data_IF_739378713266
#
_entry.id   IF_739378713266
#
_cell.length_a   1.000
_cell.length_b   1.000
_cell.length_c   1.000
_cell.angle_alpha   90.00
_cell.angle_beta   90.00
_cell.angle_gamma   90.00
#
_symmetry.space_group_name_H-M   'P 1'
#
loop_
_entity.id
_entity.type
_entity.pdbx_description
1 polymer ?
#
# COMPACT_ATOMS: atom_id res chain seq x y z
N UNK A 1 -5.17 -2.72 57.15
CA UNK A 1 -5.84 -1.91 55.84
C UNK A 1 -5.13 -1.06 55.42
N UNK A 2 -3.65 0.10 55.85
CA UNK A 2 -3.66 0.97 55.38
C UNK A 2 -2.53 0.36 53.97
N UNK A 3 -1.84 -0.65 54.56
CA UNK A 3 -0.79 -1.44 52.91
C UNK A 3 -1.73 -2.25 52.32
N UNK A 4 -2.98 -3.00 52.43
CA UNK A 4 -4.03 -3.79 51.51
C UNK A 4 -4.69 -2.80 50.35
N UNK A 5 -5.03 -1.41 51.80
CA UNK A 5 -5.64 -0.26 50.57
C UNK A 5 -4.52 0.14 49.46
N UNK A 6 -3.63 0.41 49.50
CA UNK A 6 -2.61 0.86 48.78
C UNK A 6 -2.16 0.06 47.89
N UNK A 7 -1.87 -1.34 47.76
CA UNK A 7 -1.88 -2.30 46.88
C UNK A 7 -3.05 -2.45 45.82
N UNK A 8 -4.12 -2.47 46.21
CA UNK A 8 -5.51 -2.21 45.51
C UNK A 8 -5.92 -1.26 44.55
N UNK A 9 -4.98 0.05 45.11
CA UNK A 9 -4.84 1.05 44.60
C UNK A 9 -3.96 1.00 43.05
N UNK A 10 -2.98 0.83 43.42
CA UNK A 10 -2.03 0.82 42.69
C UNK A 10 -2.16 -0.07 41.52
N UNK A 11 -2.70 -1.73 42.04
CA UNK A 11 -2.97 -2.55 41.12
C UNK A 11 -4.36 -2.11 39.90
N UNK A 12 -5.56 -1.31 40.34
CA UNK A 12 -6.32 -0.72 39.59
C UNK A 12 -5.70 0.38 39.07
N UNK A 13 -4.66 1.25 39.36
CA UNK A 13 -4.06 1.94 38.29
C UNK A 13 -3.36 1.50 37.42
N UNK A 14 -2.40 0.55 37.54
CA UNK A 14 -1.60 -0.89 36.93
C UNK A 14 -3.06 -0.66 35.44
N UNK A 15 -3.78 -1.75 36.15
CA UNK A 15 -4.86 -2.68 35.16
C UNK A 15 -5.69 -1.38 34.19
N UNK A 16 -5.91 -0.26 34.62
CA UNK A 16 -6.44 1.13 33.67
C UNK A 16 -5.18 1.87 32.92
N UNK A 17 -4.35 1.38 33.07
CA UNK A 17 -2.56 2.14 32.57
C UNK A 17 -3.21 0.89 31.16
N UNK A 18 -2.68 -0.26 31.91
CA UNK A 18 -2.46 -1.16 30.49
C UNK A 18 -3.00 -1.80 29.42
N UNK A 19 -5.15 -0.88 30.08
CA UNK A 19 -6.43 -1.13 29.38
C UNK A 19 -6.39 0.00 28.15
N UNK A 20 -5.42 1.17 28.81
CA UNK A 20 -5.41 2.90 27.92
C UNK A 20 -4.29 2.23 26.38
N UNK A 21 -3.36 1.73 27.35
CA UNK A 21 -2.36 1.28 26.05
C UNK A 21 -2.82 0.20 25.30
N UNK A 22 -3.83 -0.17 25.36
CA UNK A 22 -4.13 -1.19 24.95
C UNK A 22 -5.14 -1.19 23.58
N UNK A 23 -5.61 -0.21 24.34
CA UNK A 23 -6.99 -0.05 23.67
C UNK A 23 -6.51 1.49 22.26
N UNK A 24 -5.29 2.27 23.09
CA UNK A 24 -4.55 2.79 21.89
C UNK A 24 -3.63 2.02 20.80
N UNK A 25 -3.56 1.09 21.42
CA UNK A 25 -3.04 0.33 20.35
C UNK A 25 -3.72 -0.34 19.18
N UNK A 26 -5.15 -0.76 19.61
CA UNK A 26 -5.96 -1.07 18.70
C UNK A 26 -6.25 -0.17 17.94
N UNK A 27 -6.35 1.09 18.55
CA UNK A 27 -6.95 2.23 17.10
C UNK A 27 -6.19 2.61 16.46
N UNK A 28 -4.35 2.39 17.12
CA UNK A 28 -3.62 2.71 15.95
C UNK A 28 -3.32 1.97 14.61
N UNK A 29 -3.42 0.57 15.18
CA UNK A 29 -3.47 -0.71 14.46
C UNK A 29 -4.52 -0.65 13.30
N UNK A 30 -6.16 -0.13 14.00
CA UNK A 30 -7.17 -0.85 13.20
C UNK A 30 -7.24 0.85 12.12
N UNK A 31 -6.21 1.60 11.65
CA UNK A 31 -6.25 2.71 10.78
C UNK A 31 -5.82 2.41 9.51
N UNK A 32 -6.86 1.77 8.62
CA UNK A 32 -7.60 2.01 7.53
C UNK A 32 -6.67 2.81 6.62
N UNK A 33 -6.46 2.53 5.13
CA UNK A 33 -5.53 3.38 4.46
C UNK A 33 -5.92 3.81 3.55
N UNK A 34 -6.37 5.16 2.72
CA UNK A 34 -6.84 5.44 1.47
C UNK A 34 -6.07 6.12 0.77
N UNK A 35 -5.58 5.76 -0.69
CA UNK A 35 -4.48 5.89 -1.45
C UNK A 35 -5.11 6.10 -2.70
N UNK A 36 -5.12 7.43 -2.95
CA UNK A 36 -4.93 7.44 -4.30
C UNK A 36 -3.84 7.27 -5.35
N UNK A 37 -4.26 6.60 -6.15
CA UNK A 37 -3.43 5.43 -6.93
C UNK A 37 -3.46 6.34 -8.38
N UNK A 38 -2.57 7.19 -8.82
CA UNK A 38 -2.35 7.89 -10.06
C UNK A 38 -1.38 6.88 -10.71
N UNK A 39 -2.07 6.07 -12.17
CA UNK A 39 -0.79 5.56 -12.92
C UNK A 39 -1.03 6.02 -13.76
N UNK A 40 0.52 6.73 -14.43
CA UNK A 40 0.88 7.60 -15.64
C UNK A 40 1.77 6.40 -16.39
N UNK A 41 0.75 6.64 -18.15
CA UNK A 41 1.35 5.45 -19.39
C UNK A 41 2.57 6.57 -19.73
N UNK A 42 3.78 6.14 -20.04
CA UNK A 42 5.25 6.85 -20.91
C UNK A 42 5.07 6.12 -21.93
N UNK A 43 4.37 5.39 -22.21
CA UNK A 43 4.59 4.47 -23.71
C UNK A 43 3.26 4.03 -24.40
N UNK A 44 4.04 3.68 -25.63
CA UNK A 44 2.57 3.74 -26.83
C UNK A 44 1.93 2.01 -26.54
N UNK A 45 3.41 1.30 -25.99
CA UNK A 45 3.09 0.17 -26.25
C UNK A 45 1.94 -0.71 -25.49
N UNK A 46 1.58 -1.65 -25.39
CA UNK A 46 0.22 -2.56 -24.94
C UNK A 46 0.85 -3.08 -23.56
N UNK A 47 0.56 -3.37 -22.62
CA UNK A 47 0.57 -3.85 -21.52
C UNK A 47 -0.69 -4.31 -20.41
N UNK A 48 -0.57 -5.03 -19.95
CA UNK A 48 -1.30 -5.26 -18.26
C UNK A 48 -0.54 -4.96 -17.68
N UNK A 49 -1.26 -4.34 -16.21
CA UNK A 49 -1.10 -4.08 -14.83
C UNK A 49 -1.89 -4.54 -14.07
N UNK A 50 -1.58 -5.04 -13.07
CA UNK A 50 -1.74 -5.67 -11.62
C UNK A 50 -1.37 -5.15 -10.38
N UNK A 51 -1.64 -4.73 -10.02
CA UNK A 51 -2.02 -4.33 -8.13
C UNK A 51 -2.38 -5.62 -7.09
N UNK A 52 -1.24 -6.51 -6.62
CA UNK A 52 -2.09 -7.46 -5.76
C UNK A 52 -2.22 -6.96 -4.20
N UNK A 53 -1.80 -5.94 -3.43
CA UNK A 53 -1.85 -5.39 -2.67
C UNK A 53 -3.96 -5.35 -2.67
N UNK A 54 -4.49 -4.74 -3.31
CA UNK A 54 -5.68 -4.88 -3.74
C UNK A 54 -6.70 -5.87 -4.15
N UNK A 55 -5.80 -6.33 -5.08
CA UNK A 55 -6.41 -7.52 -6.08
C UNK A 55 -6.93 -6.96 -7.14
N UNK A 56 -6.81 -5.65 -7.91
CA UNK A 56 -7.09 -4.59 -8.35
C UNK A 56 -6.12 -5.11 -10.09
N UNK A 57 -6.65 -5.06 -11.50
CA UNK A 57 -6.02 -5.73 -12.62
C UNK A 57 -6.34 -4.87 -13.51
N UNK A 58 -5.58 -4.14 -14.25
CA UNK A 58 -5.86 -2.96 -15.39
C UNK A 58 -5.14 -3.75 -16.71
N UNK A 59 -6.69 -3.65 -17.71
CA UNK A 59 -5.77 -4.53 -19.32
C UNK A 59 -5.52 -3.23 -20.09
N UNK A 60 -4.66 -3.23 -20.84
CA UNK A 60 -4.01 -2.68 -22.10
C UNK A 60 -4.72 -0.30 -21.43
N UNK A 61 -3.95 -0.04 -20.42
CA UNK A 61 -4.01 1.48 -20.33
C UNK A 61 -4.02 2.34 -21.22
N UNK A 62 -4.76 2.72 -21.86
CA UNK A 62 -5.15 3.72 -23.27
C UNK A 62 -4.54 5.27 -22.70
N UNK A 63 -5.66 5.35 -21.60
CA UNK A 63 -5.28 6.56 -20.57
C UNK A 63 -3.80 6.98 -20.62
N UNK A 64 -3.29 8.13 -20.59
CA UNK A 64 -1.94 8.76 -20.30
C UNK A 64 -2.00 8.39 -18.78
N UNK A 65 -3.13 9.18 -17.96
CA UNK A 65 -3.08 9.10 -16.61
C UNK A 65 -4.51 8.43 -16.38
N UNK A 66 -4.40 7.08 -15.55
CA UNK A 66 -5.66 6.96 -14.75
C UNK A 66 -5.37 6.79 -13.30
N UNK A 67 -6.63 7.10 -12.38
CA UNK A 67 -6.59 7.57 -11.19
C UNK A 67 -7.66 6.59 -10.54
N UNK A 68 -7.08 6.07 -9.25
CA UNK A 68 -7.70 5.15 -8.61
C UNK A 68 -7.51 5.14 -6.95
N UNK A 69 -8.77 5.33 -6.68
CA UNK A 69 -8.83 5.53 -4.86
C UNK A 69 -8.99 3.75 -4.34
N UNK A 70 -8.07 3.92 -3.48
CA UNK A 70 -7.93 2.70 -2.73
C UNK A 70 -8.08 2.69 -1.14
N UNK A 71 -8.91 1.56 -0.71
CA UNK A 71 -9.29 1.75 0.49
C UNK A 71 -8.74 0.49 1.37
N UNK A 72 -8.09 0.51 1.76
CA UNK A 72 -7.88 -0.90 2.55
C UNK A 72 -7.94 -1.32 4.10
N UNK A 73 -7.83 -2.06 4.84
CA UNK A 73 -7.47 -2.49 5.98
C UNK A 73 -5.96 -2.90 5.83
N UNK A 74 -4.97 -2.15 7.01
CA UNK A 74 -3.72 -2.86 7.46
C UNK A 74 -3.12 -2.65 5.43
N UNK A 75 -2.94 -2.09 5.06
CA UNK A 75 -1.91 -1.51 3.72
C UNK A 75 -0.55 -1.96 3.86
N UNK A 76 -0.37 -1.46 4.86
CA UNK A 76 1.38 -1.96 5.84
C UNK A 76 1.44 -3.17 5.82
N UNK A 77 0.88 -4.51 6.11
CA UNK A 77 0.86 -5.78 6.39
C UNK A 77 1.33 -6.67 5.91
N UNK A 78 1.12 -6.00 4.18
CA UNK A 78 1.38 -6.89 2.56
C UNK A 78 2.26 -6.27 2.00
N UNK A 79 3.38 -6.41 1.47
CA UNK A 79 3.82 -6.34 -0.03
C UNK A 79 2.61 -5.81 -0.75
N UNK A 80 2.87 -4.74 -1.40
CA UNK A 80 2.23 -4.47 -2.50
C UNK A 80 3.06 -4.86 -3.60
N UNK A 81 2.64 -5.59 -4.85
CA UNK A 81 3.28 -6.16 -6.00
C UNK A 81 2.34 -5.20 -7.11
N UNK A 82 3.21 -4.78 -7.83
CA UNK A 82 2.65 -3.56 -9.36
C UNK A 82 3.53 -4.88 -9.72
N UNK A 83 2.69 -5.56 -10.72
CA UNK A 83 3.35 -6.52 -11.61
C UNK A 83 2.81 -6.00 -13.00
N UNK A 84 3.56 -5.93 -13.93
CA UNK A 84 3.66 -5.61 -15.35
C UNK A 84 3.43 -7.15 -16.20
N UNK A 85 2.90 -7.17 -17.70
CA UNK A 85 2.98 -8.07 -18.62
C UNK A 85 2.87 -7.08 -19.81
N UNK A 86 3.86 -7.59 -20.89
CA UNK A 86 3.50 -7.00 -21.85
C UNK A 86 3.49 -7.90 -23.11
N UNK A 87 2.98 -7.11 -24.07
CA UNK A 87 2.00 -8.12 -25.24
C UNK A 87 3.30 -8.99 -25.71
N UNK A 88 3.61 -10.12 -26.40
CA UNK A 88 4.80 -10.93 -27.21
C UNK A 88 4.10 -10.40 -28.43
N UNK A 89 5.60 -9.73 -29.05
CA UNK A 89 5.56 -9.14 -30.28
C UNK A 89 4.93 -10.33 -31.44
N UNK A 90 5.47 -11.74 -31.21
CA UNK A 90 4.54 -12.80 -31.75
C UNK A 90 4.00 -13.46 -31.88
N UNK A 91 3.03 -13.17 -31.00
CA UNK A 91 1.92 -13.57 -30.46
C UNK A 91 0.07 -13.17 -29.81
N UNK A 92 -0.44 -13.43 -29.63
CA UNK A 92 -1.77 -12.37 -28.48
C UNK A 92 -1.40 -12.65 -27.44
N UNK A 93 -0.30 -13.78 -26.86
CA UNK A 93 -0.15 -13.67 -25.26
C UNK A 93 0.71 -12.60 -24.55
N UNK A 94 0.18 -12.55 -23.48
CA UNK A 94 1.31 -11.49 -22.50
C UNK A 94 2.33 -12.61 -21.75
N UNK A 95 3.68 -11.69 -21.82
CA UNK A 95 4.51 -12.37 -20.98
C UNK A 95 4.44 -11.47 -19.90
N UNK A 96 5.19 -11.81 -18.61
CA UNK A 96 5.53 -11.12 -17.78
C UNK A 96 6.70 -10.34 -17.93
N UNK A 97 6.48 -9.38 -17.10
CA UNK A 97 7.80 -7.90 -17.46
C UNK A 97 8.41 -7.60 -15.73
N UNK A 98 8.63 -6.85 -15.81
CA UNK A 98 9.32 -6.09 -14.42
C UNK A 98 8.45 -5.76 -13.21
N UNK A 99 8.32 -6.11 -12.22
CA UNK A 99 7.73 -5.67 -10.99
C UNK A 99 8.13 -5.05 -10.13
N UNK A 100 6.89 -4.11 -9.34
CA UNK A 100 7.27 -3.26 -7.73
C UNK A 100 7.22 -3.96 -6.84
N UNK A 101 8.06 -4.04 -6.00
CA UNK A 101 7.62 -4.92 -5.02
C UNK A 101 7.79 -3.68 -3.72
N UNK A 102 6.95 -3.42 -3.05
CA UNK A 102 7.00 -2.31 -1.71
C UNK A 102 5.94 -2.14 -0.48
N UNK A 103 5.83 -2.27 0.38
CA UNK A 103 4.83 -2.01 1.84
C UNK A 103 4.93 0.14 1.75
N UNK A 104 3.59 -0.04 1.36
CA UNK A 104 3.11 1.76 1.35
C UNK A 104 2.06 1.20 2.93
N UNK A 105 2.27 2.32 3.36
CA UNK A 105 1.14 2.80 4.24
C UNK A 105 0.71 4.49 4.17
N UNK A 106 -0.27 5.06 4.97
CA UNK A 106 -0.82 6.02 5.05
C UNK A 106 -1.88 6.49 4.02
N UNK A 107 -2.41 7.74 4.47
CA UNK A 107 -3.57 8.30 3.92
C UNK A 107 -2.74 9.64 2.58
N UNK A 108 -3.02 9.55 0.92
CA UNK A 108 -2.64 10.58 0.52
C UNK A 108 -2.99 9.89 -0.96
N UNK A 109 -1.50 10.26 -1.83
CA UNK A 109 -1.66 10.02 -3.24
C UNK A 109 0.24 9.19 -3.19
N UNK A 110 -0.20 8.41 -4.31
CA UNK A 110 0.97 7.88 -4.87
C UNK A 110 1.07 8.00 -6.55
N UNK A 111 2.22 8.70 -7.52
CA UNK A 111 1.94 8.60 -8.80
C UNK A 111 3.26 7.30 -9.48
N UNK A 112 2.48 6.13 -9.89
CA UNK A 112 3.26 5.17 -10.64
C UNK A 112 3.66 5.59 -12.15
N UNK A 113 4.43 5.70 -12.29
CA UNK A 113 4.67 5.75 -13.81
C UNK A 113 5.46 4.55 -14.59
N UNK A 114 5.33 4.55 -15.98
CA UNK A 114 5.66 3.02 -17.08
C UNK A 114 5.72 3.74 -18.09
N UNK A 115 7.55 3.22 -18.13
CA UNK A 115 8.11 3.72 -19.47
C UNK A 115 7.99 2.55 -20.33
N UNK A 116 8.99 2.68 -21.28
CA UNK A 116 9.01 1.59 -22.71
C UNK A 116 9.61 0.16 -22.42
N UNK A 117 10.26 0.37 -21.21
CA UNK A 117 11.10 -0.82 -20.49
C UNK A 117 10.18 -1.56 -19.39
N UNK A 118 8.77 -0.99 -19.84
CA UNK A 118 7.86 -1.78 -18.70
C UNK A 118 7.97 -1.72 -17.36
N UNK A 119 9.18 -0.92 -16.52
CA UNK A 119 9.62 -1.13 -15.28
C UNK A 119 8.38 -0.02 -14.78
N UNK A 120 7.95 -0.62 -13.83
CA UNK A 120 6.86 0.57 -12.99
C UNK A 120 8.45 1.35 -11.66
N UNK A 121 7.83 2.45 -11.61
CA UNK A 121 8.45 2.92 -10.66
C UNK A 121 7.69 4.24 -9.89
N UNK A 122 7.93 4.53 -8.49
CA UNK A 122 7.40 5.33 -7.78
C UNK A 122 7.78 6.85 -8.11
N UNK A 123 7.51 7.74 -8.90
CA UNK A 123 7.01 8.88 -9.36
C UNK A 123 7.36 10.09 -8.19
N UNK A 124 6.55 10.13 -7.13
CA UNK A 124 5.99 11.01 -6.09
C UNK A 124 5.10 10.42 -5.42
N UNK A 125 4.96 10.75 -3.97
CA UNK A 125 3.88 10.39 -3.47
C UNK A 125 3.86 11.34 -2.01
N UNK A 126 2.84 11.94 -1.53
CA UNK A 126 2.54 12.40 -0.59
C UNK A 126 1.54 12.13 0.19
N UNK A 127 1.91 11.69 1.69
CA UNK A 127 0.85 11.19 2.79
C UNK A 127 1.13 9.54 3.13
N UNK A 128 1.79 9.19 1.69
CA UNK A 128 2.19 7.24 1.70
C UNK A 128 3.48 7.59 2.24
N UNK A 129 3.82 6.47 3.42
CA UNK A 129 5.55 6.13 3.53
C UNK A 129 5.38 4.95 3.27
N UNK A 130 6.78 4.35 2.61
CA UNK A 130 7.41 3.33 2.53
C UNK A 130 8.56 3.10 3.78
N UNK A 131 8.34 1.72 4.01
CA UNK A 131 8.70 0.97 5.22
C UNK A 131 9.79 0.09 4.28
N UNK A 132 9.56 -0.42 3.37
CA UNK A 132 10.27 -1.34 2.65
C UNK A 132 9.93 -1.40 1.03
N UNK A 133 11.07 -1.81 0.52
CA UNK A 133 11.25 -2.16 -1.06
C UNK A 133 11.71 -0.88 -1.90
N UNK A 134 11.35 -0.82 -2.97
CA UNK A 134 11.37 -0.07 -4.40
C UNK A 134 10.95 1.09 -4.03
N UNK A 135 11.36 2.47 -3.70
CA UNK A 135 10.77 3.53 -3.25
C UNK A 135 11.09 4.91 -3.89
N UNK A 136 12.54 4.98 -4.24
CA UNK A 136 12.72 5.58 -4.99
C UNK A 136 13.05 5.88 -6.49
#
# INVERSE_FOLDING_TARGET
DYTSNWFVSTMNNAASIIFIIFLGSVIFFSHGCNVKLNITNGTEKKFQLQVTALSIKYKNLKKKKTTQLLNGKNCAQKKWIIQMWKKNEKGDTYVTARSLEAKFNGNGYMRIMIGDDFRPWVNDRKGIHCSEGLCM
#
